data_IF_246033928724
#
_entry.id   IF_246033928724
#
_cell.length_a   1.000
_cell.length_b   1.000
_cell.length_c   1.000
_cell.angle_alpha   90.00
_cell.angle_beta   90.00
_cell.angle_gamma   90.00
#
_symmetry.space_group_name_H-M   'P 1'
#
loop_
_entity.id
_entity.type
_entity.pdbx_description
1 polymer ?
#
# COMPACT_ATOMS: atom_id res chain seq x y z
N UNK A 1 1.22 21.33 8.70
CA UNK A 1 1.32 19.51 9.04
C UNK A 1 3.18 19.98 9.32
N UNK A 2 3.31 19.01 9.75
CA UNK A 2 4.89 18.56 10.44
C UNK A 2 5.52 17.98 9.54
N UNK A 3 6.51 17.98 9.11
CA UNK A 3 7.74 17.39 8.43
C UNK A 3 8.80 17.34 9.35
N UNK A 4 9.83 16.53 8.63
CA UNK A 4 10.97 16.19 9.25
C UNK A 4 12.04 17.21 8.85
N UNK A 5 12.53 17.66 9.82
CA UNK A 5 13.49 18.53 9.90
C UNK A 5 15.05 17.70 10.02
N UNK A 6 16.30 18.17 8.74
CA UNK A 6 17.72 17.62 8.99
C UNK A 6 18.09 17.85 10.67
N UNK A 7 17.91 18.78 11.15
CA UNK A 7 18.00 18.88 12.31
C UNK A 7 17.82 18.07 13.14
N UNK A 8 16.51 17.41 13.39
CA UNK A 8 15.91 16.21 14.21
C UNK A 8 16.18 14.82 13.92
N UNK A 9 16.82 14.80 12.72
CA UNK A 9 17.18 13.39 12.28
C UNK A 9 18.29 13.02 13.04
N UNK A 10 18.82 11.52 13.03
CA UNK A 10 20.04 11.07 13.19
C UNK A 10 20.29 9.97 12.80
N UNK A 11 21.92 9.69 12.20
CA UNK A 11 22.19 8.72 11.38
C UNK A 11 21.76 7.26 11.67
N UNK A 12 20.87 6.22 11.53
CA UNK A 12 20.42 5.09 12.15
C UNK A 12 20.03 5.26 12.68
N UNK A 13 18.50 6.22 12.75
CA UNK A 13 17.32 6.54 13.50
C UNK A 13 16.32 5.47 12.34
N UNK A 14 15.23 5.39 13.37
CA UNK A 14 14.30 4.16 12.38
C UNK A 14 13.21 4.55 12.80
N UNK A 15 11.88 4.67 12.16
CA UNK A 15 10.91 4.97 12.28
C UNK A 15 9.64 3.65 11.71
N UNK A 16 8.44 3.55 12.57
CA UNK A 16 7.80 2.26 12.79
C UNK A 16 6.10 3.32 12.53
N UNK A 17 5.68 2.90 11.44
CA UNK A 17 4.37 3.08 11.52
C UNK A 17 3.31 2.17 10.79
N UNK A 18 1.97 1.97 11.15
CA UNK A 18 1.47 0.85 10.80
C UNK A 18 1.01 1.92 9.92
N UNK A 19 0.71 1.38 7.72
CA UNK A 19 -0.07 2.19 6.86
C UNK A 19 -1.20 1.59 7.06
N UNK A 20 -1.77 0.36 7.00
CA UNK A 20 -3.24 -0.34 7.51
C UNK A 20 -3.46 -1.33 7.95
N UNK A 21 -4.36 -0.72 9.19
CA UNK A 21 -4.33 -2.26 10.01
C UNK A 21 -5.50 -3.66 9.55
N UNK A 22 -5.83 -3.25 8.76
CA UNK A 22 -6.90 -4.57 8.15
C UNK A 22 -7.61 -3.87 7.14
N UNK A 23 -7.10 -4.56 6.20
CA UNK A 23 -6.87 -4.32 4.52
C UNK A 23 -8.07 -4.63 3.97
N UNK A 24 -9.04 -4.31 3.99
CA UNK A 24 -10.40 -4.73 3.22
C UNK A 24 -10.83 -5.14 1.95
N UNK A 25 -11.55 -5.94 1.70
CA UNK A 25 -11.95 -5.88 0.32
C UNK A 25 -12.52 -4.93 -0.27
N UNK A 26 -13.14 -3.91 0.76
CA UNK A 26 -14.17 -3.06 0.33
C UNK A 26 -13.11 -1.90 -0.21
N UNK A 27 -12.06 -2.22 0.67
CA UNK A 27 -11.03 -0.81 0.12
C UNK A 27 -10.66 -1.31 -1.34
N UNK A 28 -10.11 -2.31 -1.69
CA UNK A 28 -9.59 -2.90 -3.05
C UNK A 28 -10.84 -2.70 -3.90
N UNK A 29 -11.97 -3.05 -3.70
CA UNK A 29 -12.65 -2.63 -4.75
C UNK A 29 -13.02 -1.44 -5.10
N UNK A 30 -12.90 -0.68 -3.58
CA UNK A 30 -12.68 1.14 -4.24
C UNK A 30 -11.91 1.56 -5.04
N UNK A 31 -10.66 1.07 -4.93
CA UNK A 31 -9.33 1.02 -5.31
C UNK A 31 -9.36 0.94 -7.28
N UNK A 32 -10.19 -0.28 -7.57
CA UNK A 32 -10.38 -0.67 -8.34
C UNK A 32 -11.12 0.24 -9.42
N UNK A 33 -12.14 0.74 -9.05
CA UNK A 33 -12.75 1.83 -9.58
C UNK A 33 -12.49 2.98 -9.71
N UNK A 34 -12.09 3.75 -8.28
CA UNK A 34 -10.69 5.10 -8.92
C UNK A 34 -9.65 4.48 -9.90
N UNK A 35 -9.63 3.55 -9.96
CA UNK A 35 -7.94 3.45 -10.94
C UNK A 35 -8.47 2.95 -12.04
N UNK A 36 -9.89 2.06 -12.25
CA UNK A 36 -9.64 1.70 -13.28
C UNK A 36 -9.08 0.70 -13.61
N UNK A 37 -8.18 -0.49 -12.71
CA UNK A 37 -7.61 -1.67 -12.97
C UNK A 37 -8.92 -2.53 -11.90
N UNK A 38 -9.46 -3.09 -13.08
CA UNK A 38 -10.67 -4.42 -12.89
C UNK A 38 -9.71 -5.68 -12.83
N UNK A 39 -8.51 -5.58 -12.80
CA UNK A 39 -8.29 -7.44 -12.56
C UNK A 39 -9.05 -7.91 -11.98
N UNK A 40 -9.67 -9.09 -12.17
CA UNK A 40 -10.48 -10.43 -11.61
C UNK A 40 -9.68 -10.60 -10.28
N UNK A 41 -8.28 -10.54 -10.76
CA UNK A 41 -7.19 -11.58 -8.94
C UNK A 41 -7.60 -10.62 -7.94
N UNK A 42 -8.01 -9.32 -7.99
CA UNK A 42 -7.74 -8.12 -6.92
C UNK A 42 -9.65 -8.24 -5.96
N UNK A 43 -10.28 -8.99 -7.01
CA UNK A 43 -11.70 -8.55 -6.72
C UNK A 43 -12.42 -9.82 -6.81
N UNK A 44 -12.32 -10.76 -7.75
CA UNK A 44 -13.13 -12.21 -7.63
C UNK A 44 -12.56 -13.16 -6.77
N UNK A 45 -13.30 -14.25 -5.96
CA UNK A 45 -12.67 -15.09 -5.56
C UNK A 45 -12.12 -15.82 -5.93
N UNK A 46 -13.67 -16.10 -6.94
CA UNK A 46 -14.19 -17.92 -7.31
C UNK A 46 -12.34 -17.73 -8.71
N UNK A 47 -12.33 -16.17 -8.95
CA UNK A 47 -10.94 -16.28 -9.77
C UNK A 47 -9.51 -16.71 -9.86
N UNK A 48 -9.30 -15.36 -8.56
CA UNK A 48 -8.22 -15.66 -7.48
C UNK A 48 -7.94 -16.78 -7.26
N UNK A 49 -8.81 -17.89 -6.60
CA UNK A 49 -8.35 -19.16 -6.38
C UNK A 49 -8.48 -20.43 -7.22
N UNK A 50 -9.49 -20.85 -7.87
CA UNK A 50 -9.95 -21.44 -8.58
C UNK A 50 -8.99 -21.12 -9.99
N UNK A 51 -9.14 -20.24 -10.91
CA UNK A 51 -8.64 -20.50 -11.67
C UNK A 51 -6.57 -19.64 -11.55
N UNK A 52 -6.71 -18.88 -10.75
CA UNK A 52 -5.32 -18.43 -10.53
C UNK A 52 -4.37 -19.02 -9.89
N UNK A 53 -5.11 -19.79 -8.79
CA UNK A 53 -4.24 -19.91 -8.07
C UNK A 53 -3.46 -19.49 -6.65
N UNK A 54 -4.58 -18.71 -5.96
CA UNK A 54 -3.85 -17.95 -5.03
C UNK A 54 -4.99 -18.29 -3.54
N UNK A 55 -4.37 -17.83 -2.94
CA UNK A 55 -5.14 -18.17 -1.87
C UNK A 55 -6.38 -17.69 -1.37
N UNK A 56 -6.05 -16.27 -1.97
CA UNK A 56 -7.65 -15.49 -2.14
C UNK A 56 -7.20 -13.63 -3.20
N UNK A 57 -8.38 -12.89 -2.80
CA UNK A 57 -8.05 -11.58 -3.61
C UNK A 57 -6.67 -10.92 -2.97
N UNK A 58 -6.29 -10.48 -3.42
CA UNK A 58 -5.17 -9.50 -3.13
C UNK A 58 -5.09 -8.18 -3.42
N UNK A 59 -4.39 -7.23 -2.56
CA UNK A 59 -4.43 -5.67 -3.45
C UNK A 59 -3.52 -5.71 -5.01
N UNK A 60 -3.64 -4.26 -5.24
CA UNK A 60 -3.21 -4.39 -6.27
C UNK A 60 -1.87 -3.39 -5.65
N UNK A 61 -1.25 -3.70 -6.47
CA UNK A 61 0.33 -3.24 -6.65
C UNK A 61 0.47 -2.13 -6.02
N UNK A 62 0.01 -1.15 -6.68
CA UNK A 62 -0.30 0.53 -6.61
C UNK A 62 -1.32 1.10 -5.59
N UNK A 63 -1.94 0.23 -5.45
CA UNK A 63 -2.64 0.92 -4.07
C UNK A 63 -1.77 0.43 -2.59
N UNK A 64 -0.97 -0.61 -2.26
CA UNK A 64 -0.07 -0.67 -1.46
C UNK A 64 0.77 0.66 -1.67
N UNK A 65 1.70 0.73 -2.81
CA UNK A 65 2.27 1.84 -3.03
C UNK A 65 1.87 3.26 -2.71
N UNK A 66 0.30 3.74 -3.40
CA UNK A 66 -0.29 5.08 -2.39
C UNK A 66 -0.50 4.63 -1.17
N UNK A 67 -0.42 4.03 -0.55
CA UNK A 67 -1.04 3.71 0.82
C UNK A 67 0.37 4.18 1.99
N UNK A 68 1.55 3.38 1.24
CA UNK A 68 2.87 3.89 2.01
C UNK A 68 3.53 5.32 1.65
N UNK A 69 2.98 5.61 0.04
CA UNK A 69 3.17 6.84 -0.50
C UNK A 69 3.08 7.84 0.69
N UNK A 70 1.57 7.84 0.92
CA UNK A 70 1.00 8.78 2.16
C UNK A 70 1.43 8.56 3.55
N UNK A 71 1.44 7.34 3.93
CA UNK A 71 2.55 7.23 5.68
C UNK A 71 3.67 7.99 5.50
N UNK A 72 4.61 8.21 4.19
CA UNK A 72 5.54 8.55 4.37
C UNK A 72 5.28 10.16 4.09
N UNK A 73 4.58 11.04 3.13
CA UNK A 73 4.49 12.23 3.12
C UNK A 73 4.03 12.42 4.27
N UNK A 74 3.00 11.73 4.83
CA UNK A 74 2.30 12.34 6.57
C UNK A 74 3.62 12.26 7.50
N UNK A 75 4.50 11.63 7.04
CA UNK A 75 5.93 11.76 8.26
C UNK A 75 7.09 12.66 7.86
N UNK A 76 7.07 12.59 6.62
CA UNK A 76 8.27 13.53 5.73
C UNK A 76 8.18 15.02 5.93
N UNK A 77 6.59 15.20 5.65
CA UNK A 77 6.31 16.20 4.96
C UNK A 77 6.31 16.48 3.50
N UNK A 78 5.15 16.56 2.70
CA UNK A 78 5.26 16.53 1.13
C UNK A 78 6.32 17.61 0.62
N UNK A 79 6.64 18.50 0.85
CA UNK A 79 7.94 19.52 0.77
C UNK A 79 9.35 19.25 0.55
N UNK A 80 9.27 17.74 1.89
CA UNK A 80 10.79 16.95 2.10
C UNK A 80 10.62 16.13 1.01
N UNK A 81 9.72 15.31 0.22
CA UNK A 81 9.65 14.27 -0.16
C UNK A 81 10.59 14.81 -2.02
N UNK A 82 11.59 13.86 -2.33
CA UNK A 82 11.81 14.31 -3.67
C UNK A 82 12.18 13.34 -4.51
N UNK A 83 11.87 12.06 -4.03
CA UNK A 83 11.82 10.89 -4.80
C UNK A 83 11.24 9.48 -3.99
N UNK A 84 10.32 8.73 -4.93
CA UNK A 84 9.58 8.13 -4.36
C UNK A 84 9.43 7.07 -4.71
N UNK A 85 9.92 5.66 -4.54
CA UNK A 85 9.78 4.56 -5.78
C UNK A 85 9.86 3.19 -4.47
N UNK A 86 9.17 1.94 -5.12
CA UNK A 86 9.20 0.54 -4.36
C UNK A 86 9.34 -0.30 -6.13
N UNK A 87 9.58 -1.79 -5.20
CA UNK A 87 9.59 -2.86 -5.51
C UNK A 87 8.75 -3.83 -4.84
N UNK A 88 8.23 -4.50 -5.87
CA UNK A 88 7.06 -5.47 -5.45
C UNK A 88 7.69 -6.47 -5.33
N UNK A 89 7.49 -7.49 -4.23
CA UNK A 89 8.83 -8.78 -3.77
C UNK A 89 7.08 -9.44 -3.14
N UNK A 90 6.56 -8.86 -2.60
CA UNK A 90 5.28 -10.03 -2.07
C UNK A 90 3.80 -9.25 -1.92
N UNK A 91 2.94 -10.48 -2.36
CA UNK A 91 1.17 -9.69 -2.43
C UNK A 91 1.21 -9.64 -1.00
N UNK A 92 0.01 -8.42 -1.22
CA UNK A 92 -0.42 -7.87 0.07
C UNK A 92 -2.18 -8.57 0.15
N UNK A 93 -2.25 -9.41 0.85
CA UNK A 93 -3.63 -9.79 1.21
C UNK A 93 -4.93 -9.45 1.45
N UNK A 94 -6.07 -9.07 1.54
CA UNK A 94 -6.75 -8.50 2.92
C UNK A 94 -6.32 -9.13 3.87
N UNK A 95 -6.76 -8.51 4.74
CA UNK A 95 -7.18 -8.55 6.56
C UNK A 95 -5.95 -9.26 6.40
N UNK A 96 -4.40 -9.63 6.34
CA UNK A 96 -2.92 -10.33 6.36
C UNK A 96 -2.63 -9.86 7.32
N UNK A 97 -1.93 -11.06 7.85
CA UNK A 97 -1.31 -10.58 9.29
C UNK A 97 -0.01 -10.02 9.46
#
# INVERSE_FOLDING_TARGET
MTGWRASDLTVGQTFETVVVEDLKRTQIVQYAGGSGDYNPLHTDEVYATKIAGYPSVFAHGMLTMGLTGQAIAGLAGTENLLRFGVRFTARCGRATP
#
